data_IF_158854487062
#
_entry.id   IF_158854487062
#
_cell.length_a   1.000
_cell.length_b   1.000
_cell.length_c   1.000
_cell.angle_alpha   90.00
_cell.angle_beta   90.00
_cell.angle_gamma   90.00
#
_symmetry.space_group_name_H-M   'P 1'
#
loop_
_entity.id
_entity.type
_entity.pdbx_description
1 polymer ?
#
# COMPACT_ATOMS: atom_id res chain seq x y z
N UNK A 1 30.33 -17.09 19.19
CA UNK A 1 30.27 -17.29 18.18
C UNK A 1 29.36 -18.58 18.24
N UNK A 2 28.12 -18.13 18.03
CA UNK A 2 26.85 -19.48 17.53
C UNK A 2 25.53 -18.96 17.54
N UNK A 3 25.24 -19.03 15.71
CA UNK A 3 23.45 -19.28 15.62
C UNK A 3 23.07 -18.78 14.30
N UNK A 4 23.48 -19.59 13.39
CA UNK A 4 23.71 -19.76 11.75
C UNK A 4 23.09 -20.66 11.53
N UNK A 5 22.74 -21.55 12.12
CA UNK A 5 22.13 -22.73 11.61
C UNK A 5 20.45 -22.81 11.61
N UNK A 6 19.93 -21.66 11.67
CA UNK A 6 18.56 -21.70 11.83
C UNK A 6 17.43 -21.05 10.21
N UNK A 7 18.53 -20.60 9.79
CA UNK A 7 17.66 -19.57 8.72
C UNK A 7 17.06 -20.49 7.63
N UNK A 8 16.98 -21.98 7.55
CA UNK A 8 16.97 -22.80 6.06
C UNK A 8 15.50 -23.20 7.08
N UNK A 9 15.11 -23.37 8.14
CA UNK A 9 14.14 -23.74 8.57
C UNK A 9 12.77 -22.60 8.78
N UNK A 10 13.61 -20.98 8.52
CA UNK A 10 12.20 -20.01 8.65
C UNK A 10 12.23 -19.89 7.46
N UNK A 11 12.25 -20.03 6.07
CA UNK A 11 11.74 -20.31 4.93
C UNK A 11 12.54 -19.10 3.84
N UNK A 12 12.56 -18.80 2.55
CA UNK A 12 12.98 -17.67 1.99
C UNK A 12 12.16 -16.24 2.71
N UNK A 13 13.49 -15.80 3.77
CA UNK A 13 12.42 -14.39 3.93
C UNK A 13 12.87 -13.24 3.25
N UNK A 14 12.10 -12.61 2.58
CA UNK A 14 11.99 -11.37 2.18
C UNK A 14 12.07 -10.16 3.07
N UNK A 15 13.04 -10.27 3.73
CA UNK A 15 13.49 -9.32 4.66
C UNK A 15 14.51 -8.64 5.25
N UNK A 16 14.92 -8.10 6.02
CA UNK A 16 15.99 -7.04 6.19
C UNK A 16 16.89 -8.03 6.19
N UNK A 17 18.34 -7.73 5.83
CA UNK A 17 19.59 -8.75 5.95
C UNK A 17 20.07 -9.07 7.34
N UNK A 18 20.57 -9.99 7.52
CA UNK A 18 21.06 -10.98 9.02
C UNK A 18 20.76 -10.01 9.91
N UNK A 19 19.76 -10.07 11.15
CA UNK A 19 20.08 -9.72 12.51
C UNK A 19 19.04 -8.52 13.20
N UNK A 20 18.13 -8.23 11.91
CA UNK A 20 17.06 -7.43 12.77
C UNK A 20 15.90 -8.47 13.20
N UNK A 21 15.51 -8.35 14.50
CA UNK A 21 14.92 -9.14 15.40
C UNK A 21 13.14 -8.20 15.87
N UNK A 22 12.64 -7.92 14.99
CA UNK A 22 11.71 -7.13 14.90
C UNK A 22 10.42 -7.71 15.63
N UNK A 23 10.26 -7.13 16.70
CA UNK A 23 8.87 -7.46 18.08
C UNK A 23 7.51 -7.52 17.31
N UNK A 24 7.62 -6.26 16.59
CA UNK A 24 6.31 -6.20 15.68
C UNK A 24 6.90 -5.72 14.39
N UNK A 25 5.23 -5.40 13.34
CA UNK A 25 5.41 -4.91 11.78
C UNK A 25 5.63 -3.57 12.09
N UNK A 26 6.48 -3.20 11.00
CA UNK A 26 7.19 -1.91 10.66
C UNK A 26 7.28 -1.02 12.03
N UNK A 27 8.50 -1.80 13.16
CA UNK A 27 9.34 -1.72 13.80
C UNK A 27 10.81 -0.72 13.21
N UNK A 28 11.21 -1.82 11.83
CA UNK A 28 12.09 -0.80 11.12
C UNK A 28 11.95 -0.26 10.38
N UNK A 29 10.87 0.47 10.13
CA UNK A 29 10.30 1.59 9.50
C UNK A 29 9.86 2.64 10.24
N UNK A 30 10.15 2.43 11.69
CA UNK A 30 9.80 3.30 12.53
C UNK A 30 8.20 3.71 12.87
N UNK A 31 7.64 2.87 12.48
CA UNK A 31 6.22 3.24 12.71
C UNK A 31 5.50 2.26 13.90
N UNK A 32 4.43 3.22 14.73
CA UNK A 32 3.71 2.83 15.60
C UNK A 32 2.94 1.15 15.74
N UNK A 33 3.39 0.11 16.50
CA UNK A 33 2.83 -1.11 16.81
C UNK A 33 0.89 -0.93 16.22
N UNK A 34 0.12 -0.09 17.21
CA UNK A 34 -1.00 -0.19 16.49
C UNK A 34 -1.91 1.33 17.29
N UNK A 35 -2.90 1.84 16.40
CA UNK A 35 -3.37 2.72 16.09
C UNK A 35 -2.99 3.37 14.99
N UNK A 36 -3.14 4.65 15.31
CA UNK A 36 -3.00 5.79 13.67
C UNK A 36 -1.73 6.17 13.74
N UNK A 37 -1.06 5.80 12.12
CA UNK A 37 0.06 5.40 11.07
C UNK A 37 0.57 4.30 11.78
N UNK A 38 -0.03 3.60 12.22
CA UNK A 38 0.22 1.70 11.68
C UNK A 38 0.05 1.55 10.86
N UNK A 39 1.19 -0.07 10.51
CA UNK A 39 0.64 0.10 9.38
C UNK A 39 -1.19 -1.07 9.55
N UNK A 40 -1.20 -0.84 8.01
CA UNK A 40 -2.57 -1.38 7.98
C UNK A 40 -2.51 -3.13 7.31
N UNK A 41 -3.37 -3.51 8.23
CA UNK A 41 -3.15 -4.62 7.88
C UNK A 41 -4.40 -5.43 7.01
N UNK A 42 -4.31 -6.34 6.21
CA UNK A 42 -5.75 -7.91 5.94
C UNK A 42 -6.84 -6.99 5.48
N UNK A 43 -8.09 -7.22 5.61
CA UNK A 43 -9.35 -7.16 5.16
C UNK A 43 -9.87 -5.32 4.77
N UNK A 44 -9.31 -4.08 5.64
CA UNK A 44 -8.92 -2.86 5.44
C UNK A 44 -8.78 -2.76 3.95
N UNK A 45 -7.20 -3.12 3.47
CA UNK A 45 -6.90 -3.31 2.39
C UNK A 45 -7.51 -3.82 1.37
N UNK A 46 -8.07 -4.81 1.39
CA UNK A 46 -9.59 -5.02 0.66
C UNK A 46 -10.74 -4.58 0.52
N UNK A 47 -11.17 -4.26 1.52
CA UNK A 47 -12.44 -3.64 1.29
C UNK A 47 -12.07 -2.05 0.83
N UNK A 48 -11.10 -1.46 0.90
CA UNK A 48 -10.62 -0.11 0.23
C UNK A 48 -10.63 -0.05 -1.45
N UNK A 49 -9.99 -1.50 -1.85
CA UNK A 49 -9.98 -1.48 -2.89
C UNK A 49 -11.54 -1.88 -3.52
N UNK A 50 -11.88 -3.23 -3.03
CA UNK A 50 -13.43 -3.37 -3.46
C UNK A 50 -14.17 -1.71 -3.77
N UNK A 51 -14.14 -0.74 -2.26
CA UNK A 51 -14.74 0.57 -2.79
C UNK A 51 -14.27 1.44 -4.08
N UNK A 52 -13.15 1.15 -4.30
CA UNK A 52 -12.55 1.97 -5.39
C UNK A 52 -13.10 1.07 -6.86
N UNK A 53 -13.26 -0.10 -6.43
CA UNK A 53 -13.51 -1.17 -7.90
C UNK A 53 -14.88 -0.62 -8.52
N UNK A 54 -15.90 -0.63 -7.29
CA UNK A 54 -17.31 -0.37 -7.36
C UNK A 54 -17.61 1.00 -8.03
N UNK A 55 -16.64 2.37 -7.12
CA UNK A 55 -16.66 3.28 -7.74
C UNK A 55 -16.70 3.72 -9.10
N UNK A 56 -15.43 2.77 -9.87
CA UNK A 56 -14.64 2.77 -11.22
C UNK A 56 -15.69 2.34 -12.13
N UNK A 57 -17.00 0.80 -11.74
CA UNK A 57 -17.57 0.80 -11.96
C UNK A 57 -18.80 1.17 -12.25
N UNK A 58 -19.25 1.65 -11.30
CA UNK A 58 -20.70 2.99 -11.36
C UNK A 58 -19.88 3.62 -12.55
N UNK A 59 -18.92 4.73 -12.99
CA UNK A 59 -18.43 5.76 -13.82
C UNK A 59 -18.72 4.61 -14.95
N UNK A 60 -17.83 3.51 -15.08
CA UNK A 60 -17.84 3.03 -16.44
C UNK A 60 -19.34 2.72 -16.94
N UNK A 61 -19.87 2.13 -16.13
CA UNK A 61 -21.40 2.23 -16.53
C UNK A 61 -21.98 3.54 -17.08
N UNK A 62 -22.13 4.52 -16.25
CA UNK A 62 -21.83 5.90 -17.10
C UNK A 62 -22.00 6.41 -17.92
N UNK A 63 -20.57 6.19 -18.26
CA UNK A 63 -19.94 6.51 -19.26
C UNK A 63 -19.84 5.61 -20.46
N UNK A 64 -20.30 4.28 -20.44
CA UNK A 64 -20.54 3.17 -21.90
C UNK A 64 -21.75 2.77 -21.55
N UNK A 65 -22.31 2.20 -20.37
CA UNK A 65 -23.78 1.91 -20.47
C UNK A 65 -23.16 0.40 -19.81
N UNK A 66 -24.25 -0.53 -19.17
CA UNK A 66 -24.43 -1.63 -18.73
C UNK A 66 -23.84 -2.83 -19.40
N UNK A 67 -24.76 -2.71 -20.94
CA UNK A 67 -24.32 -4.10 -21.82
C UNK A 67 -23.23 -3.68 -23.15
N UNK A 68 -22.29 -2.62 -22.75
CA UNK A 68 -20.89 -2.11 -23.49
C UNK A 68 -20.15 -3.19 -23.33
N UNK A 69 -19.45 -4.08 -24.97
CA UNK A 69 -18.52 -5.01 -24.73
C UNK A 69 -17.65 -4.34 -24.28
N UNK A 70 -16.82 -3.08 -24.24
CA UNK A 70 -16.06 -2.28 -23.08
C UNK A 70 -16.13 -2.05 -22.05
N UNK A 71 -17.16 -1.99 -21.57
CA UNK A 71 -17.07 -2.03 -20.32
C UNK A 71 -16.14 -2.57 -18.79
N UNK A 72 -15.64 -3.09 -18.88
CA UNK A 72 -14.36 -4.02 -18.48
C UNK A 72 -13.16 -3.14 -18.71
N UNK A 73 -12.82 -2.68 -19.74
CA UNK A 73 -11.93 -2.15 -19.84
C UNK A 73 -11.54 -0.73 -19.39
N UNK A 74 -12.57 0.07 -19.89
CA UNK A 74 -13.16 0.87 -19.35
C UNK A 74 -13.62 0.97 -17.72
N UNK A 75 -13.89 0.20 -16.98
CA UNK A 75 -13.75 0.02 -15.71
C UNK A 75 -12.17 0.01 -14.98
N UNK A 76 -11.50 -0.96 -16.47
CA UNK A 76 -10.23 -1.02 -15.46
C UNK A 76 -9.59 0.64 -15.82
N UNK A 77 -9.66 0.92 -17.13
CA UNK A 77 -8.85 2.13 -17.03
C UNK A 77 -8.88 3.40 -16.14
N UNK A 78 -10.59 3.93 -15.91
CA UNK A 78 -10.68 4.51 -14.93
C UNK A 78 -10.55 4.62 -13.34
N UNK A 79 -10.53 3.08 -12.89
CA UNK A 79 -9.54 2.37 -11.83
C UNK A 79 -8.58 2.78 -11.47
N UNK A 80 -7.72 2.73 -12.77
CA UNK A 80 -5.89 2.99 -13.05
C UNK A 80 -5.82 4.64 -12.92
N UNK A 81 -6.20 5.58 -13.78
CA UNK A 81 -6.26 6.53 -13.37
C UNK A 81 -6.93 7.80 -12.41
N UNK A 82 -8.14 7.23 -11.63
CA UNK A 82 -8.09 7.46 -10.44
C UNK A 82 -7.56 7.20 -9.49
N UNK A 83 -7.04 6.27 -9.27
CA UNK A 83 -5.97 5.68 -8.35
C UNK A 83 -4.53 6.53 -8.44
N UNK A 84 -4.07 6.62 -9.95
CA UNK A 84 -2.92 7.12 -9.91
C UNK A 84 -2.98 8.66 -9.62
N UNK A 85 -4.35 9.43 -9.78
CA UNK A 85 -4.39 10.90 -9.43
C UNK A 85 -4.79 11.15 -8.18
N UNK A 86 -5.24 10.13 -7.80
CA UNK A 86 -5.99 10.40 -5.87
C UNK A 86 -4.37 10.33 -5.50
N UNK A 87 -4.02 9.09 -5.59
CA UNK A 87 -2.25 8.59 -4.89
C UNK A 87 -1.61 9.52 -4.93
N UNK A 88 -1.26 10.08 -5.80
CA UNK A 88 -0.39 11.55 -6.43
C UNK A 88 -0.33 12.86 -5.65
N UNK A 89 -1.54 12.92 -5.50
CA UNK A 89 -2.22 14.45 -4.91
C UNK A 89 -2.43 14.36 -3.67
N UNK A 90 -3.15 13.39 -3.13
CA UNK A 90 -3.92 13.11 -1.61
C UNK A 90 -2.94 12.04 -0.97
N UNK A 91 -2.08 11.13 -1.47
CA UNK A 91 -1.38 10.31 -0.68
C UNK A 91 -2.68 8.92 -0.49
N UNK A 92 -4.06 8.56 -0.88
CA UNK A 92 -5.08 8.22 -0.93
C UNK A 92 -5.86 7.97 -2.10
N UNK A 93 -6.68 6.84 -1.98
CA UNK A 93 -7.60 6.56 -2.94
C UNK A 93 -8.76 6.77 -2.19
N UNK A 94 -10.15 7.14 -2.92
CA UNK A 94 -11.46 7.46 -2.43
C UNK A 94 -11.64 6.30 -1.30
N UNK A 95 -11.39 5.33 -1.72
CA UNK A 95 -11.88 3.74 -1.08
C UNK A 95 -10.87 3.73 0.49
N UNK A 96 -9.20 3.85 0.09
CA UNK A 96 -8.70 4.20 1.33
C UNK A 96 -9.03 5.05 2.16
N UNK A 97 -9.43 5.91 2.10
CA UNK A 97 -10.24 7.28 2.40
C UNK A 97 -11.07 6.62 3.15
N UNK A 98 -12.47 6.08 2.32
CA UNK A 98 -13.41 5.76 3.38
C UNK A 98 -13.50 4.22 4.65
N UNK A 99 -12.37 3.73 4.57
CA UNK A 99 -11.59 2.88 5.09
C UNK A 99 -11.11 3.13 6.18
N UNK A 100 -10.37 4.59 6.19
CA UNK A 100 -9.07 4.82 7.39
C UNK A 100 -7.85 4.69 6.77
N UNK A 101 -7.58 4.95 5.64
CA UNK A 101 -6.48 4.21 5.31
C UNK A 101 -5.75 5.69 4.51
N UNK A 102 -4.10 5.38 4.39
CA UNK A 102 -3.42 6.19 3.69
C UNK A 102 -2.54 5.14 3.09
N UNK A 103 -1.82 6.22 1.82
CA UNK A 103 -0.25 5.38 1.41
C UNK A 103 0.97 6.86 2.07
N UNK A 104 1.72 6.45 2.85
CA UNK A 104 2.97 7.10 3.15
C UNK A 104 3.69 7.02 2.45
N UNK A 105 5.07 7.83 2.22
CA UNK A 105 6.43 7.45 2.02
C UNK A 105 7.34 6.57 3.31
N UNK A 106 8.12 5.43 3.13
CA UNK A 106 8.59 5.17 3.98
C UNK A 106 10.01 4.99 3.82
N UNK A 107 10.61 5.70 2.77
CA UNK A 107 11.92 5.71 2.04
C UNK A 107 12.78 6.45 2.57
N UNK A 108 12.19 7.36 3.64
CA UNK A 108 13.19 8.82 3.99
C UNK A 108 13.71 8.46 5.53
N UNK A 109 13.81 7.25 5.57
CA UNK A 109 14.48 6.40 7.07
C UNK A 109 13.36 6.75 8.67
N UNK A 110 13.82 5.84 9.52
CA UNK A 110 12.47 5.46 10.59
C UNK A 110 12.41 6.35 11.09
N UNK A 111 13.84 7.45 11.42
CA UNK A 111 13.50 8.60 12.14
C UNK A 111 12.75 10.13 11.68
N UNK A 112 12.34 10.07 10.09
CA UNK A 112 11.29 10.75 9.57
C UNK A 112 10.28 9.95 9.68
N UNK A 113 10.20 8.93 9.07
CA UNK A 113 8.85 7.82 9.51
C UNK A 113 8.26 8.49 10.68
N UNK A 114 8.67 8.39 11.55
CA UNK A 114 8.47 8.50 13.25
C UNK A 114 7.71 9.81 13.20
N UNK A 115 8.70 10.75 13.34
CA UNK A 115 7.88 12.07 12.74
C UNK A 115 6.97 12.14 12.23
N UNK A 116 6.85 11.84 10.92
CA UNK A 116 5.41 11.85 10.24
C UNK A 116 4.23 11.29 11.08
N UNK A 117 4.56 10.05 11.68
CA UNK A 117 3.74 8.89 12.15
C UNK A 117 3.25 9.48 14.03
N UNK A 118 3.81 10.40 14.04
CA UNK A 118 3.84 11.16 15.52
C UNK A 118 3.25 12.88 15.23
N UNK A 119 3.14 13.28 14.36
CA UNK A 119 2.36 14.18 13.41
C UNK A 119 3.60 15.75 13.88
N UNK A 120 4.78 15.10 14.01
CA UNK A 120 5.61 16.51 14.07
C UNK A 120 6.19 16.80 12.43
N UNK A 121 5.93 16.13 11.89
CA UNK A 121 6.34 16.64 10.29
C UNK A 121 5.37 16.45 9.29
N UNK A 122 4.82 17.31 8.29
CA UNK A 122 3.97 16.76 6.76
C UNK A 122 4.29 15.61 6.02
N UNK A 123 3.60 14.44 5.92
CA UNK A 123 3.29 13.83 4.62
C UNK A 123 4.21 14.04 3.67
N UNK A 124 5.23 13.14 3.42
CA UNK A 124 5.86 13.53 2.06
C UNK A 124 4.79 13.12 0.83
N UNK A 125 5.30 13.77 -0.13
CA UNK A 125 3.86 13.46 -1.00
C UNK A 125 4.73 12.06 -1.82
N UNK A 126 3.89 11.64 -2.52
CA UNK A 126 4.18 10.28 -3.19
C UNK A 126 4.62 10.23 -4.49
N UNK A 127 4.46 10.95 -5.16
CA UNK A 127 4.78 11.76 -6.50
C UNK A 127 4.06 10.97 -7.51
N UNK A 128 3.78 11.24 -8.85
CA UNK A 128 3.17 10.79 -9.75
C UNK A 128 3.73 9.41 -10.59
N UNK A 129 5.21 9.23 -10.37
CA UNK A 129 6.09 8.41 -11.05
C UNK A 129 5.76 6.75 -9.95
N UNK A 130 5.74 6.74 -9.10
CA UNK A 130 5.90 6.01 -8.22
C UNK A 130 3.96 5.79 -7.90
N UNK A 131 3.38 6.87 -7.58
CA UNK A 131 1.78 5.91 -7.81
C UNK A 131 1.65 5.75 -9.19
N UNK A 132 1.86 6.11 -10.24
CA UNK A 132 1.85 5.02 -11.51
C UNK A 132 2.49 3.67 -11.25
N UNK A 133 3.60 3.59 -10.78
CA UNK A 133 4.06 2.30 -11.17
C UNK A 133 3.79 1.37 -9.84
N UNK A 134 3.05 2.11 -8.80
CA UNK A 134 2.54 1.16 -7.85
C UNK A 134 1.00 0.64 -8.63
N UNK A 135 0.34 1.52 -9.04
CA UNK A 135 -1.05 1.39 -10.01
C UNK A 135 -0.93 0.45 -11.17
N UNK A 136 0.51 0.56 -11.75
CA UNK A 136 0.78 -0.41 -13.03
C UNK A 136 1.01 -2.08 -11.91
N UNK A 137 2.28 -2.23 -10.79
CA UNK A 137 2.01 -3.64 -10.43
C UNK A 137 0.47 -4.10 -9.34
N UNK A 138 -0.26 -3.09 -9.06
CA UNK A 138 -1.94 -3.78 -8.77
C UNK A 138 -2.34 -4.45 -10.13
N UNK A 139 -2.34 -4.18 -11.16
CA UNK A 139 -2.98 -4.69 -12.50
C UNK A 139 -2.92 -5.67 -12.46
N UNK A 140 -1.37 -6.12 -12.29
CA UNK A 140 -0.49 -7.49 -12.48
C UNK A 140 -1.82 -8.54 -11.47
N UNK A 141 -2.11 -8.23 -10.66
CA UNK A 141 -3.05 -9.12 -9.23
C UNK A 141 -1.62 -9.77 -8.53
N UNK A 142 -0.93 -10.54 -9.14
CA UNK A 142 -0.03 -11.69 -8.49
C UNK A 142 0.87 -10.92 -7.17
N UNK A 143 1.41 -9.46 -7.61
CA UNK A 143 1.88 -8.48 -6.97
C UNK A 143 1.28 -8.22 -5.43
N UNK A 144 -0.12 -7.99 -5.33
CA UNK A 144 -1.01 -7.63 -4.27
C UNK A 144 -1.20 -8.98 -3.32
N UNK A 145 -1.55 -10.23 -3.72
CA UNK A 145 -1.03 -11.74 -2.77
C UNK A 145 -0.07 -11.65 -2.16
N UNK A 146 1.56 -11.45 -2.73
CA UNK A 146 2.67 -12.09 -2.34
C UNK A 146 3.18 -10.98 -1.19
N UNK A 147 3.01 -11.40 0.25
CA UNK A 147 3.29 -9.90 1.13
C UNK A 147 4.52 -10.44 1.78
N UNK A 148 5.12 -9.02 1.66
CA UNK A 148 6.72 -9.22 2.76
C UNK A 148 6.15 -9.64 4.16
N UNK A 149 7.55 -9.32 5.18
CA UNK A 149 7.82 -10.02 6.07
C UNK A 149 6.92 -9.27 7.35
N UNK A 150 6.60 -8.10 6.55
CA UNK A 150 5.78 -6.70 7.43
C UNK A 150 4.16 -6.69 6.93
N UNK A 151 3.93 -7.63 5.76
CA UNK A 151 2.32 -7.98 5.54
C UNK A 151 2.37 -6.53 4.95
N UNK A 152 3.21 -6.12 4.02
CA UNK A 152 2.97 -4.87 2.47
C UNK A 152 3.48 -6.33 1.89
N UNK A 153 2.10 -4.98 1.18
CA UNK A 153 2.36 -5.57 0.04
C UNK A 153 3.51 -5.64 -1.09
N UNK A 154 3.95 -6.50 -2.32
CA UNK A 154 5.38 -6.41 -2.77
C UNK A 154 5.39 -5.06 -4.11
N UNK A 155 4.07 -4.64 -4.46
CA UNK A 155 3.85 -3.21 -4.98
C UNK A 155 4.12 -2.28 -4.04
N UNK A 156 4.26 -2.31 -2.99
CA UNK A 156 4.11 -0.67 -1.77
C UNK A 156 5.60 -1.14 -1.90
N UNK A 157 6.08 -2.14 -1.02
CA UNK A 157 7.92 -2.51 -1.17
C UNK A 157 8.43 -1.86 -2.43
N UNK A 158 8.37 -2.30 -3.94
CA UNK A 158 8.84 -2.02 -4.80
C UNK A 158 8.84 -0.54 -4.48
N UNK A 159 7.85 0.53 -4.76
CA UNK A 159 7.72 1.66 -4.44
C UNK A 159 7.93 2.89 -3.24
N UNK A 160 8.49 1.67 -2.13
CA UNK A 160 8.90 2.23 -1.38
C UNK A 160 7.63 3.06 -0.18
N UNK A 161 6.53 2.55 -0.18
CA UNK A 161 5.24 2.98 0.19
C UNK A 161 5.14 2.12 1.17
N UNK A 162 4.14 2.61 2.11
CA UNK A 162 3.50 1.64 2.86
C UNK A 162 1.69 2.20 3.17
N UNK A 163 1.12 1.30 3.11
CA UNK A 163 -0.52 1.83 4.07
C UNK A 163 -0.76 1.89 5.26
N UNK A 164 -0.82 3.16 5.73
CA UNK A 164 -1.09 3.55 7.04
C UNK A 164 -2.46 3.66 7.34
N UNK A 165 -2.54 3.16 8.63
CA UNK A 165 -3.83 3.83 9.10
C UNK A 165 -3.95 4.87 9.90
N UNK A 166 -5.45 5.56 9.27
CA UNK A 166 -5.62 6.76 9.73
C UNK A 166 -6.13 7.34 10.97
N UNK A 167 -6.84 5.99 11.50
CA UNK A 167 -8.04 6.00 12.45
C UNK A 167 -8.53 4.68 12.82
#
# INVERSE_FOLDING_TARGET
MGRVTGSWLSGPQIGPGEGVDNDFRGQDLGLPASGPGSLATGWPRVAGLLVDWLIAGGLAILFVGFDSSILGTTQLGIWFVMGVFAVSLFGFTPGQYVVGMRVARVDYGPERNTAEATGKESPAAVGIVRAFFRQLLMVFLVPALINDYNGRALHDRATGTAILRTR
#
